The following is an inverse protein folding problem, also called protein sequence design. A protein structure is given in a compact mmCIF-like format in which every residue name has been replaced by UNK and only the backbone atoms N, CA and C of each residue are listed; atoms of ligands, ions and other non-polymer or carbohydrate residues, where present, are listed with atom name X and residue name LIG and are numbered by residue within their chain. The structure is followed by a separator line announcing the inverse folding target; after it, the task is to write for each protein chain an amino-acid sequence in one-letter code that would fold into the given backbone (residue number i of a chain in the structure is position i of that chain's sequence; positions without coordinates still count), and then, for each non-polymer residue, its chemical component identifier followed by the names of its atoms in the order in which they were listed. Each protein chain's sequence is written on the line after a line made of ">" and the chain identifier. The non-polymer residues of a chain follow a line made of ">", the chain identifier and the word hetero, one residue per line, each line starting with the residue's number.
data_IF_554676259708
#
_entry.id   IF_554676259708
#
_cell.length_a   1.000
_cell.length_b   1.000
_cell.length_c   1.000
_cell.angle_alpha   90.00
_cell.angle_beta   90.00
_cell.angle_gamma   90.00
#
_symmetry.space_group_name_H-M   'P 1'
#
loop_
_entity.id
_entity.type
_entity.pdbx_description
1 polymer ?
#
# COMPACT_ATOMS: atom_id res chain seq x y z
N UNK A 1 0.37 -12.61 11.14
CA UNK A 1 -0.21 -11.43 10.80
C UNK A 1 1.47 -10.80 9.45
N UNK A 2 0.57 -9.75 8.69
CA UNK A 2 2.01 -8.84 8.18
C UNK A 2 3.21 -8.54 9.05
N UNK A 3 2.77 -8.60 9.96
CA UNK A 3 4.13 -8.35 10.94
C UNK A 3 4.58 -9.08 11.11
N UNK A 4 4.88 -10.52 11.28
CA UNK A 4 5.44 -11.54 11.17
C UNK A 4 6.19 -12.24 9.88
N UNK A 5 6.26 -11.61 8.62
CA UNK A 5 6.62 -12.00 7.46
C UNK A 5 8.16 -11.39 7.30
N UNK A 6 8.83 -12.15 7.32
CA UNK A 6 10.44 -11.73 7.00
C UNK A 6 10.44 -10.87 5.93
N UNK A 7 9.68 -11.32 4.70
CA UNK A 7 9.49 -11.12 3.17
C UNK A 7 8.86 -9.63 2.86
N UNK A 8 8.24 -8.75 4.49
CA UNK A 8 8.17 -7.63 4.00
C UNK A 8 8.53 -6.97 5.22
N UNK A 9 9.65 -6.77 5.52
CA UNK A 9 10.58 -5.73 6.55
C UNK A 9 10.80 -4.55 6.07
N UNK A 10 11.01 -4.49 4.57
CA UNK A 10 10.87 -3.05 3.98
C UNK A 10 10.40 -2.49 4.33
N UNK A 11 8.90 -2.98 3.88
CA UNK A 11 7.40 -2.74 3.87
C UNK A 11 7.03 -2.12 5.14
N UNK A 12 7.32 -2.69 6.77
CA UNK A 12 7.45 -2.42 7.50
C UNK A 12 7.81 -0.64 8.07
N UNK A 13 9.11 -1.04 7.63
CA UNK A 13 9.90 0.21 7.84
C UNK A 13 9.10 1.36 6.94
N UNK A 14 8.77 1.38 5.91
CA UNK A 14 7.98 2.75 5.41
C UNK A 14 6.80 2.76 6.13
N UNK A 15 5.89 1.75 6.66
CA UNK A 15 4.75 2.02 7.67
C UNK A 15 5.10 2.49 9.08
N UNK A 16 6.28 2.19 9.50
CA UNK A 16 6.61 3.07 10.64
C UNK A 16 7.02 4.37 10.79
N UNK A 17 7.22 4.97 9.22
CA UNK A 17 7.52 5.53 9.13
C UNK A 17 6.47 6.86 8.90
N UNK A 18 5.40 6.19 8.45
CA UNK A 18 4.46 7.06 7.59
C UNK A 18 3.39 6.68 8.15
N UNK A 19 2.88 5.16 8.27
CA UNK A 19 1.89 4.25 8.52
C UNK A 19 0.95 4.79 9.80
N UNK A 20 1.01 5.94 10.47
CA UNK A 20 0.35 5.72 11.14
C UNK A 20 -1.15 6.71 10.05
N UNK A 21 -0.79 7.01 9.07
CA UNK A 21 -1.90 8.01 7.90
C UNK A 21 -2.58 6.81 7.29
N UNK A 22 -1.47 5.83 6.99
CA UNK A 22 -2.12 4.45 6.35
C UNK A 22 -3.01 3.82 7.29
N UNK A 23 -2.79 3.32 8.79
CA UNK A 23 -3.02 2.68 9.22
C UNK A 23 -4.66 3.58 9.99
N UNK A 24 -4.77 4.73 9.85
CA UNK A 24 -6.05 5.72 10.10
C UNK A 24 -6.99 5.20 8.61
N UNK A 25 -6.23 5.20 7.61
CA UNK A 25 -7.24 4.72 6.28
C UNK A 25 -7.58 3.22 6.01
N UNK A 26 -6.97 1.90 6.74
CA UNK A 26 -7.88 0.96 7.42
C UNK A 26 -8.74 0.80 8.26
N UNK A 27 -8.33 1.59 9.49
CA UNK A 27 -9.64 1.54 10.64
C UNK A 27 -10.52 2.71 9.68
N UNK A 28 -10.24 3.81 9.45
CA UNK A 28 -11.46 4.17 8.68
C UNK A 28 -12.61 3.77 8.15
N UNK A 29 -12.41 2.50 7.13
CA UNK A 29 -12.90 1.57 6.19
C UNK A 29 -13.84 0.70 6.95
N UNK A 30 -14.07 0.84 8.21
CA UNK A 30 -14.41 -0.21 8.79
C UNK A 30 -14.08 -1.79 8.81
N UNK A 31 -13.05 -1.48 8.91
CA UNK A 31 -12.30 -2.61 9.02
C UNK A 31 -11.90 -4.04 7.73
N UNK A 32 -12.94 -3.99 6.73
CA UNK A 32 -12.48 -4.54 5.30
C UNK A 32 -12.26 -3.67 4.60
N UNK A 33 -10.60 -3.92 4.24
CA UNK A 33 -9.51 -3.38 3.36
C UNK A 33 -8.93 -4.55 2.88
N UNK A 34 -8.56 -4.41 1.43
CA UNK A 34 -7.66 -5.31 1.04
C UNK A 34 -5.86 -4.52 0.69
N UNK A 35 -4.99 -5.28 0.90
CA UNK A 35 -3.97 -4.54 0.77
C UNK A 35 -2.94 -5.58 0.66
N UNK A 36 -2.47 -4.54 -1.29
CA UNK A 36 -1.57 -5.19 -1.86
C UNK A 36 0.14 -5.07 -1.05
N UNK A 37 0.79 -5.95 -0.57
CA UNK A 37 1.95 -5.48 0.18
C UNK A 37 3.06 -5.78 -0.91
N UNK A 38 3.72 -4.93 -1.19
CA UNK A 38 4.79 -5.19 -2.16
C UNK A 38 5.90 -6.30 -1.36
N UNK A 39 6.22 -7.03 -2.00
CA UNK A 39 7.73 -7.87 -1.31
C UNK A 39 8.82 -7.09 -1.08
N UNK A 40 10.29 -7.42 -0.52
CA UNK A 40 10.90 -6.83 -0.40
C UNK A 40 11.84 -6.51 -2.37
N UNK A 41 11.54 -7.96 -2.70
CA UNK A 41 12.44 -7.69 -4.12
C UNK A 41 11.69 -6.80 -4.74
N UNK A 42 10.62 -6.17 -4.78
CA UNK A 42 9.84 -5.02 -5.32
C UNK A 42 10.38 -3.66 -5.50
N UNK A 43 10.98 -3.40 -3.72
CA UNK A 43 12.15 -2.35 -3.67
C UNK A 43 13.44 -1.99 -3.92
N UNK A 44 14.09 -3.46 -4.05
CA UNK A 44 15.38 -3.80 -3.94
C UNK A 44 15.31 -3.48 -6.21
N UNK A 45 14.46 -3.60 -6.69
CA UNK A 45 13.92 -3.42 -8.46
C UNK A 45 14.18 -1.48 -8.71
N UNK A 46 13.67 -1.28 -7.61
CA UNK A 46 13.55 0.55 -7.59
C UNK A 46 14.97 1.31 -7.25
N UNK A 47 15.91 1.89 -8.83
CA UNK A 47 16.73 2.65 -8.50
C UNK A 47 16.88 3.62 -7.10
N UNK A 48 18.11 3.02 -6.82
CA UNK A 48 18.66 3.58 -5.69
C UNK A 48 18.36 5.71 -5.01
N UNK A 49 18.28 6.65 -5.97
CA UNK A 49 17.78 8.20 -6.37
C UNK A 49 16.55 7.66 -6.13
N UNK A 50 15.88 6.95 -6.25
CA UNK A 50 14.38 7.00 -6.39
C UNK A 50 13.83 6.51 -5.18
N UNK A 51 14.65 5.72 -4.64
CA UNK A 51 14.06 4.87 -3.08
C UNK A 51 14.84 5.62 -2.17
N UNK A 52 15.66 6.73 -2.21
CA UNK A 52 16.09 7.61 -1.59
C UNK A 52 14.61 9.03 -1.46
N UNK A 53 14.40 9.38 -2.58
CA UNK A 53 13.08 10.12 -2.94
C UNK A 53 12.16 9.90 -2.41
N UNK A 54 11.84 8.55 -2.03
CA UNK A 54 10.70 8.01 -2.06
C UNK A 54 10.46 8.34 -0.61
N UNK A 55 11.63 7.77 0.42
CA UNK A 55 12.00 7.80 1.49
C UNK A 55 12.13 9.01 2.84
N UNK A 56 12.70 10.47 1.59
CA UNK A 56 12.27 12.09 1.89
C UNK A 56 10.84 12.30 1.40
N UNK A 57 10.86 12.26 0.63
CA UNK A 57 8.97 12.66 0.74
C UNK A 57 7.99 11.86 1.01
N UNK A 58 7.50 12.05 1.96
CA UNK A 58 6.38 11.71 2.71
C UNK A 58 4.94 11.69 2.60
N UNK A 59 4.75 12.76 1.44
CA UNK A 59 3.75 13.08 0.65
C UNK A 59 3.69 12.04 -0.46
N UNK A 60 4.69 11.75 -1.24
CA UNK A 60 4.84 11.01 -2.75
C UNK A 60 4.67 9.31 -1.38
N UNK A 61 5.37 8.90 -0.85
CA UNK A 61 5.20 7.80 -0.46
C UNK A 61 4.06 7.66 0.33
N UNK A 62 3.14 8.36 0.54
CA UNK A 62 1.77 7.74 0.98
C UNK A 62 0.75 7.32 -0.05
N UNK A 63 1.14 8.66 -0.89
CA UNK A 63 0.19 8.56 -2.75
C UNK A 63 0.92 6.63 -2.68
N UNK A 64 1.84 6.35 -3.11
CA UNK A 64 2.28 5.16 -3.85
C UNK A 64 1.61 4.16 -2.53
N UNK A 65 1.55 4.51 -1.39
CA UNK A 65 0.83 3.39 -0.47
C UNK A 65 -0.72 3.18 -0.70
N UNK A 66 -1.14 4.67 -1.06
CA UNK A 66 -2.77 4.33 -0.90
C UNK A 66 -2.84 4.13 -2.67
N UNK A 67 -2.38 3.77 -3.36
CA UNK A 67 -2.53 2.94 -4.31
C UNK A 67 -2.44 1.23 -4.18
N UNK A 68 -1.82 0.58 -3.33
CA UNK A 68 -2.00 -0.24 -2.83
C UNK A 68 -3.17 -0.84 -2.07
N UNK A 69 -3.66 0.14 -1.72
CA UNK A 69 -5.14 -0.02 -0.80
C UNK A 69 -6.19 -0.05 -1.38
N UNK A 70 -7.00 -0.87 -1.33
CA UNK A 70 -8.88 -0.96 -1.83
C UNK A 70 -9.45 -0.25 -0.83
N UNK A 71 -10.38 0.20 -0.59
CA UNK A 71 -11.18 0.60 0.46
C UNK A 71 -12.26 -0.36 0.04
N UNK A 72 -12.91 -0.60 1.17
CA UNK A 72 -14.55 -1.07 1.77
C UNK A 72 -14.81 -2.33 0.50
N UNK A 73 -13.61 -3.51 0.32
CA UNK A 73 -13.55 -4.45 -0.60
C UNK A 73 -12.88 -5.42 -0.64
N UNK A 74 -13.09 -6.64 -0.10
CA UNK A 74 -12.43 -7.55 0.48
C UNK A 74 -12.32 -8.63 -1.37
N UNK A 75 -11.47 -8.49 -1.83
CA UNK A 75 -11.26 -8.62 -3.30
C UNK A 75 -10.58 -10.16 -2.96
N UNK A 76 -11.10 -11.21 -3.51
CA UNK A 76 -10.48 -12.19 -3.65
C UNK A 76 -10.52 -12.64 -5.07
N UNK A 77 -9.43 -13.85 -5.28
CA UNK A 77 -9.08 -14.25 -5.90
C UNK A 77 -10.11 -14.58 -7.45
N UNK A 78 -11.01 -14.50 -6.78
CA UNK A 78 -12.26 -15.75 -7.69
C UNK A 78 -13.32 -14.39 -8.17
N UNK A 79 -12.95 -13.29 -7.64
CA UNK A 79 -13.19 -11.44 -8.38
C UNK A 79 -11.91 -11.23 -9.41
N UNK A 80 -10.83 -11.58 -9.55
CA UNK A 80 -9.86 -11.47 -10.59
C UNK A 80 -9.70 -11.60 -11.45
N UNK A 81 -10.71 -11.56 -12.54
CA UNK A 81 -10.03 -11.53 -13.74
C UNK A 81 -9.37 -10.76 -14.75
N UNK A 82 -9.05 -11.22 -15.80
CA UNK A 82 -7.89 -10.26 -17.08
C UNK A 82 -9.25 -8.58 -17.16
N UNK A 83 -8.42 -7.74 -17.01
CA UNK A 83 -8.68 -6.43 -17.30
C UNK A 83 -9.61 -5.76 -16.52
N UNK A 84 -9.64 -6.86 -14.68
CA UNK A 84 -10.14 -6.10 -14.07
C UNK A 84 -9.52 -4.59 -13.11
N UNK A 85 -10.76 -3.96 -13.49
CA UNK A 85 -10.10 -2.45 -12.88
C UNK A 85 -11.07 -1.77 -11.75
N UNK A 86 -10.19 -1.83 -10.38
CA UNK A 86 -10.72 -1.85 -9.03
C UNK A 86 -10.07 -0.06 -8.82
N UNK A 87 -10.77 0.48 -8.15
CA UNK A 87 -10.71 1.83 -7.41
C UNK A 87 -9.93 1.37 -6.31
N UNK A 88 -8.49 2.66 -5.69
CA UNK A 88 -7.94 2.47 -4.94
C UNK A 88 -8.41 3.75 -4.12
N UNK A 89 -7.58 3.95 -2.55
CA UNK A 89 -7.88 5.20 -1.82
C UNK A 89 -7.40 5.89 -2.60
N UNK A 90 -6.71 6.43 -3.18
CA UNK A 90 -6.07 7.63 -3.96
C UNK A 90 -7.32 8.07 -4.77
N UNK A 91 -7.75 7.18 -5.83
CA UNK A 91 -8.68 7.20 -6.35
C UNK A 91 -9.83 8.11 -5.65
N UNK A 92 -10.24 8.30 -4.47
CA UNK A 92 -11.49 8.79 -3.88
C UNK A 92 -11.54 10.49 -3.79
N UNK A 93 -9.98 10.82 -3.89
CA UNK A 93 -9.92 12.27 -3.37
C UNK A 93 -10.52 13.09 -4.97
N UNK A 94 -11.44 12.85 -5.52
CA UNK A 94 -12.04 13.52 -7.24
C UNK A 94 -13.34 12.97 -7.47
N UNK A 95 -13.80 12.40 -6.94
CA UNK A 95 -15.42 12.24 -6.24
C UNK A 95 -15.83 12.92 -5.58
#
# INVERSE_FOLDING_TARGET
>A
MLMDNYRCTTLMRFMATIGQIVRNYMSATGGLVTFFAPWNEAFERIPEPIERRLLRDRIWLEQILKLHIIPAKELVTEEITNDTIIATVDNMRHL
#
